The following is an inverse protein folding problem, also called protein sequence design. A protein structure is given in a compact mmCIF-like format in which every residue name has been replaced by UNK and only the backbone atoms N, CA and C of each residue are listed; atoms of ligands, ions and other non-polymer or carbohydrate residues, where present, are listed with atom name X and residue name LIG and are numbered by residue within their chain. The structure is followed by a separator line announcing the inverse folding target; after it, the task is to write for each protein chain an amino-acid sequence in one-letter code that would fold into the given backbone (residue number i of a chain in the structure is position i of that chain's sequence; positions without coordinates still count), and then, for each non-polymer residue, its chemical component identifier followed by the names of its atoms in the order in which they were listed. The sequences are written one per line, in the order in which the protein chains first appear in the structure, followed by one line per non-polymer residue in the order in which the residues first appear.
data_IF_247776422760
#
_entry.id   IF_247776422760
#
_cell.length_a   1.000
_cell.length_b   1.000
_cell.length_c   1.000
_cell.angle_alpha   90.00
_cell.angle_beta   90.00
_cell.angle_gamma   90.00
#
_symmetry.space_group_name_H-M   'P 1'
#
loop_
_entity.id
_entity.type
_entity.pdbx_description
1 polymer ?
#
# COMPACT_ATOMS: atom_id res chain seq x y z
N UNK A 1 -31.94 -4.75 -5.46
CA UNK A 1 -30.71 -5.69 -4.51
C UNK A 1 -30.94 -4.25 -3.18
N UNK A 2 -30.59 -3.89 -2.30
CA UNK A 2 -30.53 -3.18 -1.65
C UNK A 2 -28.97 -3.34 -0.47
N UNK A 3 -28.45 -2.09 0.15
CA UNK A 3 -27.32 -2.39 0.58
C UNK A 3 -27.12 -1.92 1.95
N UNK A 4 -26.74 -2.80 2.90
CA UNK A 4 -26.29 -2.28 4.45
C UNK A 4 -25.25 -2.48 4.64
N UNK A 5 -24.49 -1.01 4.74
CA UNK A 5 -23.25 -0.82 5.61
C UNK A 5 -22.92 -0.71 6.79
N UNK A 6 -22.63 -1.24 7.71
CA UNK A 6 -22.13 -1.00 9.17
C UNK A 6 -21.06 -0.53 9.20
N UNK A 7 -20.81 -0.12 10.30
CA UNK A 7 -19.83 0.81 10.86
C UNK A 7 -19.58 1.45 12.00
N UNK A 8 -18.56 0.51 12.91
CA UNK A 8 -18.08 0.82 13.94
C UNK A 8 -17.52 1.62 14.17
N UNK A 9 -18.07 2.91 15.19
CA UNK A 9 -17.42 3.88 15.72
C UNK A 9 -16.04 3.46 15.74
N UNK A 10 -14.53 4.61 15.65
CA UNK A 10 -13.16 4.55 15.82
C UNK A 10 -12.83 4.43 17.22
N UNK A 11 -11.55 3.94 17.64
CA UNK A 11 -11.32 4.22 18.79
C UNK A 11 -11.78 5.21 20.04
N UNK A 12 -12.22 4.53 21.20
CA UNK A 12 -12.34 5.91 21.90
C UNK A 12 -11.06 6.24 23.31
N UNK A 13 -11.23 7.41 23.29
CA UNK A 13 -10.56 7.54 24.72
C UNK A 13 -10.65 7.24 25.78
N UNK A 14 -9.78 7.15 26.87
CA UNK A 14 -10.13 6.66 28.11
C UNK A 14 -9.53 7.76 28.84
N UNK A 15 -8.56 8.56 28.50
CA UNK A 15 -7.73 9.52 29.46
C UNK A 15 -8.35 10.56 30.47
N UNK A 16 -9.98 11.05 30.09
CA UNK A 16 -10.37 11.36 31.47
C UNK A 16 -11.32 10.16 31.88
N UNK A 17 -11.65 10.06 33.10
CA UNK A 17 -12.34 9.16 33.45
C UNK A 17 -13.60 10.18 34.02
N UNK A 18 -13.80 11.59 33.84
CA UNK A 18 -14.99 11.87 34.71
C UNK A 18 -16.09 12.28 33.43
N UNK A 19 -15.73 12.10 32.04
CA UNK A 19 -16.81 11.98 31.06
C UNK A 19 -17.63 10.86 31.02
N UNK A 20 -18.86 11.02 30.72
CA UNK A 20 -19.92 9.45 30.21
C UNK A 20 -19.46 9.04 29.43
N UNK A 21 -19.60 7.90 29.20
CA UNK A 21 -19.53 7.15 28.13
C UNK A 21 -19.58 7.17 26.74
N UNK A 22 -20.78 7.76 26.45
CA UNK A 22 -21.66 9.06 25.47
C UNK A 22 -20.55 9.72 24.90
N UNK A 23 -20.24 10.51 26.07
CA UNK A 23 -19.21 12.10 25.73
C UNK A 23 -17.76 11.41 25.42
N UNK A 24 -17.40 10.11 25.52
CA UNK A 24 -16.08 10.35 25.38
C UNK A 24 -15.77 10.06 23.69
N UNK A 25 -14.51 11.01 23.64
CA UNK A 25 -14.60 11.49 21.99
C UNK A 25 -13.16 10.27 21.85
N UNK A 26 -12.97 10.17 19.98
CA UNK A 26 -12.27 9.21 19.53
C UNK A 26 -10.56 9.84 20.11
N UNK A 27 -9.84 8.57 20.45
CA UNK A 27 -8.26 8.69 20.66
C UNK A 27 -7.21 8.82 19.45
N UNK A 28 -6.34 9.47 19.48
CA UNK A 28 -5.51 9.68 18.79
C UNK A 28 -5.57 8.50 17.45
N UNK A 29 -5.51 7.59 17.33
CA UNK A 29 -5.64 6.34 17.00
C UNK A 29 -6.91 5.88 16.02
N UNK A 30 -8.04 6.11 17.11
CA UNK A 30 -9.51 6.76 16.12
C UNK A 30 -9.49 7.77 15.17
N UNK A 31 -8.62 9.11 15.42
CA UNK A 31 -8.75 10.01 14.30
C UNK A 31 -8.07 9.44 13.23
N UNK A 32 -6.80 8.72 13.58
CA UNK A 32 -5.74 8.13 12.42
C UNK A 32 -6.41 7.42 11.58
N UNK A 33 -7.27 6.71 11.89
CA UNK A 33 -8.11 5.50 11.29
C UNK A 33 -8.97 6.20 10.27
N UNK A 34 -9.64 7.50 10.26
CA UNK A 34 -10.79 8.09 9.61
C UNK A 34 -9.88 8.25 8.34
N UNK A 35 -9.10 8.74 7.71
CA UNK A 35 -8.72 8.74 6.18
C UNK A 35 -9.07 7.47 5.83
N UNK A 36 -8.68 6.27 6.43
CA UNK A 36 -8.59 4.60 5.34
C UNK A 36 -10.01 4.54 5.71
N UNK A 37 -11.00 5.13 6.72
CA UNK A 37 -12.07 4.39 6.83
C UNK A 37 -12.81 5.60 5.19
N UNK A 38 -12.60 6.38 5.81
CA UNK A 38 -13.52 7.14 4.59
C UNK A 38 -13.18 6.68 3.59
N UNK A 39 -12.01 6.47 2.74
CA UNK A 39 -11.44 6.05 1.38
C UNK A 39 -12.54 5.06 0.82
N UNK A 40 -12.25 3.89 2.48
CA UNK A 40 -13.26 2.99 1.91
C UNK A 40 -14.68 3.06 1.51
N UNK A 41 -15.24 3.80 2.87
CA UNK A 41 -16.82 4.02 2.72
C UNK A 41 -17.32 4.67 1.16
N UNK A 42 -16.22 5.58 0.80
CA UNK A 42 -16.74 6.30 -0.40
C UNK A 42 -16.66 5.09 -1.59
N UNK A 43 -15.80 4.42 -1.87
CA UNK A 43 -15.10 3.50 -2.87
C UNK A 43 -16.46 2.48 -2.78
N UNK A 44 -16.66 2.51 -2.05
CA UNK A 44 -17.91 1.17 -1.54
C UNK A 44 -19.26 1.52 -1.73
N UNK A 45 -19.42 3.09 -1.55
CA UNK A 45 -20.58 3.65 -2.06
C UNK A 45 -21.69 3.58 -0.67
N UNK A 46 -20.76 3.25 0.51
CA UNK A 46 -21.56 3.28 2.09
C UNK A 46 -22.59 4.64 2.16
N UNK A 47 -21.94 5.56 1.54
CA UNK A 47 -22.33 7.27 1.88
C UNK A 47 -22.98 7.44 0.40
N UNK A 48 -23.94 6.68 -0.24
CA UNK A 48 -24.69 7.33 -1.73
C UNK A 48 -26.14 7.09 -0.99
N UNK A 49 -26.61 6.86 0.20
CA UNK A 49 -28.27 7.10 0.80
C UNK A 49 -27.80 7.49 2.00
N UNK A 50 -28.94 6.75 2.85
CA UNK A 50 -29.00 7.33 4.02
C UNK A 50 -27.93 6.60 4.95
N UNK A 51 -27.26 7.79 5.95
CA UNK A 51 -26.74 7.06 7.01
C UNK A 51 -27.51 7.80 8.13
N UNK A 52 -27.33 6.66 9.24
CA UNK A 52 -27.73 6.73 10.37
C UNK A 52 -26.91 6.62 11.30
N UNK A 53 -26.49 7.62 11.83
CA UNK A 53 -25.62 7.41 13.54
C UNK A 53 -26.18 7.93 14.85
N UNK A 54 -25.20 7.13 16.08
CA UNK A 54 -25.46 7.61 17.62
C UNK A 54 -24.93 8.74 17.54
N UNK A 55 -25.67 9.63 18.64
CA UNK A 55 -25.02 10.72 19.50
C UNK A 55 -23.69 10.71 20.31
N UNK A 56 -23.67 9.72 20.03
CA UNK A 56 -22.07 9.26 20.94
C UNK A 56 -20.88 10.51 20.00
N UNK A 57 -20.10 10.81 21.24
CA UNK A 57 -19.14 11.84 20.56
C UNK A 57 -18.13 10.74 19.49
N UNK A 58 -17.94 10.04 19.88
CA UNK A 58 -17.28 9.15 18.85
C UNK A 58 -17.65 7.99 17.57
N UNK A 59 -19.03 8.26 17.86
CA UNK A 59 -19.86 7.89 16.49
C UNK A 59 -19.96 9.33 15.69
N UNK A 60 -20.24 10.35 16.56
CA UNK A 60 -20.47 11.38 15.50
C UNK A 60 -19.25 12.48 14.93
N UNK A 61 -17.83 12.00 15.86
CA UNK A 61 -16.47 12.35 15.03
C UNK A 61 -16.12 11.45 14.04
N UNK A 62 -16.33 10.09 14.59
CA UNK A 62 -16.34 8.91 13.29
C UNK A 62 -17.09 9.64 11.83
N UNK A 63 -18.42 9.55 11.91
CA UNK A 63 -19.21 9.79 11.06
C UNK A 63 -18.70 11.49 9.89
N UNK A 64 -18.32 12.67 10.86
CA UNK A 64 -17.63 13.69 10.40
C UNK A 64 -16.24 13.38 9.91
N UNK A 65 -15.18 12.05 10.25
CA UNK A 65 -14.24 12.13 9.67
C UNK A 65 -14.30 11.35 8.22
N UNK A 66 -15.53 10.67 7.79
CA UNK A 66 -15.85 9.86 7.09
C UNK A 66 -16.33 10.47 5.93
N UNK A 67 -17.10 11.58 6.38
CA UNK A 67 -17.90 12.42 5.50
C UNK A 67 -17.66 13.94 5.02
N UNK A 68 -16.29 14.26 5.61
CA UNK A 68 -15.39 15.35 5.05
C UNK A 68 -14.93 15.62 3.71
N UNK A 69 -15.39 14.59 2.87
CA UNK A 69 -15.17 15.32 1.56
C UNK A 69 -15.96 14.93 0.44
N UNK A 70 -17.48 15.26 0.84
CA UNK A 70 -18.88 14.48 0.11
C UNK A 70 -19.11 15.84 -0.28
N UNK A 71 -20.11 15.42 -1.15
CA UNK A 71 -21.00 16.78 -1.93
C UNK A 71 -22.87 16.13 -1.00
N UNK A 72 -23.87 17.07 -1.36
CA UNK A 72 -24.57 17.23 -0.90
C UNK A 72 -25.72 15.93 -0.43
N UNK A 73 -25.38 15.38 -1.21
CA UNK A 73 -26.15 14.07 -1.64
C UNK A 73 -26.48 13.24 -0.70
N UNK A 74 -25.96 13.01 0.41
CA UNK A 74 -25.75 12.33 1.51
C UNK A 74 -26.60 12.36 2.95
N UNK A 75 -27.42 12.07 3.00
CA UNK A 75 -28.74 12.11 3.68
C UNK A 75 -28.00 11.81 5.49
N UNK A 76 -28.15 12.74 6.47
CA UNK A 76 -27.46 11.63 7.32
C UNK A 76 -28.18 12.06 8.52
N UNK A 77 -28.81 11.56 9.86
CA UNK A 77 -29.38 11.78 10.74
C UNK A 77 -28.70 10.63 11.94
N UNK A 78 -28.73 11.66 13.24
CA UNK A 78 -28.36 11.61 14.22
C UNK A 78 -29.13 11.02 15.22
N UNK A 79 -29.64 9.70 15.72
CA UNK A 79 -30.31 9.50 16.62
C UNK A 79 -29.87 8.94 18.06
N UNK A 80 -30.52 9.25 19.11
CA UNK A 80 -30.23 8.86 20.54
C UNK A 80 -30.24 7.10 20.37
N UNK A 81 -31.34 6.84 20.01
CA UNK A 81 -31.73 5.40 20.09
C UNK A 81 -30.80 4.19 19.30
N UNK A 82 -29.99 5.07 18.70
CA UNK A 82 -29.00 4.27 17.76
C UNK A 82 -27.60 4.23 18.39
N UNK A 83 -27.66 4.96 19.82
CA UNK A 83 -26.80 4.78 21.09
C UNK A 83 -27.28 3.10 21.62
N UNK A 84 -27.38 2.03 20.82
CA UNK A 84 -27.82 1.00 21.22
C UNK A 84 -26.84 -0.35 21.44
N UNK A 85 -27.31 -1.32 22.39
CA UNK A 85 -26.50 -2.33 22.33
C UNK A 85 -27.18 -3.68 21.96
N UNK A 86 -28.68 -3.23 21.28
CA UNK A 86 -29.17 -4.61 20.94
C UNK A 86 -29.86 -3.92 19.55
N UNK A 87 -29.64 -5.59 18.53
CA UNK A 87 -29.95 -5.33 17.44
C UNK A 87 -31.04 -5.16 16.90
N UNK A 88 -32.49 -5.41 18.07
CA UNK A 88 -33.33 -5.10 17.46
C UNK A 88 -33.98 -3.69 17.21
N UNK A 89 -33.11 -2.94 17.95
CA UNK A 89 -33.40 -0.86 17.98
C UNK A 89 -32.60 -0.89 16.88
N UNK A 90 -31.79 -1.45 16.05
CA UNK A 90 -31.66 -1.33 14.84
C UNK A 90 -32.30 -1.83 13.56
N UNK A 91 -32.91 -2.66 14.05
CA UNK A 91 -33.87 -3.71 13.03
C UNK A 91 -34.95 -2.82 12.98
N UNK A 92 -35.65 -1.88 14.31
CA UNK A 92 -36.72 -0.48 14.29
C UNK A 92 -36.48 0.18 13.56
N UNK A 93 -34.86 0.81 13.79
CA UNK A 93 -34.35 1.82 13.10
C UNK A 93 -34.52 1.54 11.47
N UNK A 94 -33.83 0.74 10.63
CA UNK A 94 -33.70 0.13 9.49
C UNK A 94 -35.18 0.22 8.85
N UNK A 95 -36.36 -0.33 9.66
CA UNK A 95 -38.08 -0.78 8.89
C UNK A 95 -38.33 0.92 8.58
N UNK A 96 -38.05 1.62 9.58
CA UNK A 96 -38.48 2.83 9.47
C UNK A 96 -38.13 3.59 8.51
N UNK A 97 -36.51 3.68 7.59
CA UNK A 97 -36.38 4.11 6.29
C UNK A 97 -37.00 3.67 5.19
N UNK A 98 -37.87 3.25 4.94
CA UNK A 98 -38.21 2.73 3.89
C UNK A 98 -38.21 3.62 2.75
N UNK A 99 -38.42 2.98 1.29
CA UNK A 99 -37.73 3.68 -0.17
C UNK A 99 -35.60 3.65 -0.27
N UNK A 100 -35.21 3.57 0.94
CA UNK A 100 -33.87 3.63 0.60
C UNK A 100 -33.37 2.58 -0.11
N UNK A 101 -32.18 2.98 -0.92
CA UNK A 101 -31.62 1.39 -1.95
C UNK A 101 -30.19 0.99 -0.99
N UNK A 102 -30.15 2.24 -0.11
CA UNK A 102 -28.40 2.08 0.71
C UNK A 102 -28.67 2.92 1.61
N UNK A 103 -28.71 1.76 3.23
CA UNK A 103 -28.48 2.59 4.16
C UNK A 103 -27.36 2.09 5.12
N UNK A 104 -26.60 2.88 5.49
CA UNK A 104 -25.83 2.68 6.83
C UNK A 104 -25.72 3.23 7.99
N UNK A 105 -25.13 2.32 9.01
CA UNK A 105 -24.91 2.38 10.29
C UNK A 105 -23.95 2.56 10.85
N UNK A 106 -23.76 4.03 11.41
CA UNK A 106 -22.60 4.37 12.27
C UNK A 106 -23.06 4.11 13.64
N UNK A 107 -22.60 2.84 14.65
CA UNK A 107 -23.31 2.29 15.71
C UNK A 107 -21.95 1.34 16.64
N UNK A 108 -22.36 0.51 17.76
CA UNK A 108 -22.01 0.34 18.48
C UNK A 108 -21.92 -1.37 18.41
N UNK A 109 -20.97 -2.11 19.09
CA UNK A 109 -21.22 -3.54 19.31
C UNK A 109 -22.04 -3.90 21.03
N UNK A 110 -21.98 -4.50 21.21
CA UNK A 110 -22.90 -5.96 20.24
C UNK A 110 -23.82 -5.75 19.07
N UNK A 111 -24.74 -4.82 19.36
CA UNK A 111 -25.91 -4.70 18.12
C UNK A 111 -25.63 -4.34 16.83
N UNK A 112 -24.13 -3.89 16.37
CA UNK A 112 -23.76 -4.32 14.99
C UNK A 112 -23.71 -5.37 14.45
N UNK A 113 -22.77 -6.17 15.75
CA UNK A 113 -22.44 -7.54 15.22
C UNK A 113 -23.38 -8.28 15.15
N UNK A 114 -24.34 -8.50 16.19
CA UNK A 114 -25.70 -8.81 16.80
C UNK A 114 -26.56 -8.81 15.17
N UNK A 115 -26.54 -7.97 15.07
CA UNK A 115 -27.42 -7.37 13.46
C UNK A 115 -26.49 -8.20 12.20
N UNK A 116 -25.45 -8.36 12.13
CA UNK A 116 -24.71 -9.15 11.08
C UNK A 116 -25.01 -10.76 11.16
N UNK A 117 -25.21 -11.18 13.05
CA UNK A 117 -25.13 -12.44 12.91
C UNK A 117 -27.00 -12.88 12.55
N UNK A 118 -27.61 -12.03 12.99
CA UNK A 118 -28.94 -12.43 12.38
C UNK A 118 -29.06 -12.21 10.74
N UNK A 119 -28.69 -11.14 10.17
CA UNK A 119 -28.89 -11.17 8.32
C UNK A 119 -27.87 -12.48 7.87
N UNK A 120 -26.97 -12.79 8.18
CA UNK A 120 -25.43 -13.26 7.58
C UNK A 120 -25.98 -14.86 7.80
N UNK A 121 -26.03 -15.76 6.58
CA UNK A 121 -25.63 -17.23 7.27
C UNK A 121 -24.50 -17.80 7.93
N UNK A 122 -23.49 -16.40 7.91
CA UNK A 122 -22.13 -17.22 7.93
C UNK A 122 -21.31 -15.48 8.56
N UNK A 123 -21.78 -15.36 9.54
CA UNK A 123 -21.14 -13.89 10.23
C UNK A 123 -19.88 -13.91 10.61
N UNK A 124 -19.42 -12.79 11.06
CA UNK A 124 -17.87 -12.86 11.24
C UNK A 124 -17.49 -12.64 12.76
N UNK A 125 -16.68 -13.79 13.13
CA UNK A 125 -16.77 -13.33 14.39
C UNK A 125 -15.91 -12.45 15.54
N UNK A 126 -16.26 -11.32 14.88
CA UNK A 126 -15.64 -10.02 15.21
C UNK A 126 -15.67 -8.51 14.44
N UNK A 127 -16.07 -7.68 15.22
CA UNK A 127 -15.81 -6.55 14.49
C UNK A 127 -15.69 -5.48 15.07
N UNK A 128 -13.90 -5.28 15.09
CA UNK A 128 -13.66 -4.17 15.93
C UNK A 128 -13.78 -2.72 15.70
N UNK A 129 -13.48 -2.01 16.78
CA UNK A 129 -13.91 -0.32 16.14
C UNK A 129 -12.86 0.13 15.42
N UNK A 130 -13.76 0.99 14.18
CA UNK A 130 -13.64 1.79 12.96
C UNK A 130 -13.35 0.70 11.88
N UNK A 131 -14.39 -0.31 11.86
CA UNK A 131 -14.23 -1.09 10.79
C UNK A 131 -15.85 -0.93 10.10
N UNK A 132 -15.67 -1.37 9.01
CA UNK A 132 -17.09 -1.50 8.05
C UNK A 132 -16.92 -3.02 7.65
N UNK A 133 -18.42 -2.75 7.52
CA UNK A 133 -19.18 -4.29 6.77
C UNK A 133 -20.35 -3.79 5.76
N UNK A 134 -19.81 -4.18 4.61
CA UNK A 134 -20.89 -4.20 3.87
C UNK A 134 -22.01 -5.25 3.44
N UNK A 135 -23.58 -5.75 3.57
CA UNK A 135 -24.11 -6.52 3.90
C UNK A 135 -25.22 -6.36 2.41
N UNK A 136 -25.03 -7.19 1.30
CA UNK A 136 -26.32 -7.29 0.31
C UNK A 136 -27.49 -7.89 0.56
N UNK A 137 -28.89 -7.19 0.61
CA UNK A 137 -29.54 -7.95 0.58
C UNK A 137 -31.10 -8.03 -0.28
N UNK A 138 -31.88 -8.78 -0.72
CA UNK A 138 -32.66 -8.99 -1.19
C UNK A 138 -33.44 -7.52 -1.68
N UNK A 139 -33.77 -6.91 -2.55
CA UNK A 139 -34.63 -5.81 -2.80
C UNK A 139 -36.16 -6.08 -2.30
N UNK A 140 -35.99 -5.71 -0.89
CA UNK A 140 -37.79 -5.54 -0.31
C UNK A 140 -37.79 -4.65 1.22
N UNK A 141 -39.08 -3.81 1.54
CA UNK A 141 -38.62 -3.27 2.22
C UNK A 141 -38.15 -3.33 3.61
N UNK A 142 -37.20 -2.48 4.04
CA UNK A 142 -36.45 -2.43 5.47
C UNK A 142 -37.14 -3.41 6.75
N UNK A 143 -38.34 -3.03 6.61
CA UNK A 143 -39.37 -3.77 7.54
C UNK A 143 -39.73 -5.12 7.37
N UNK A 144 -39.61 -6.12 6.05
CA UNK A 144 -39.18 -7.02 5.99
C UNK A 144 -38.05 -8.12 5.83
N UNK A 145 -37.37 -7.23 6.44
CA UNK A 145 -35.89 -8.20 6.85
C UNK A 145 -35.84 -9.44 7.80
N UNK A 146 -35.47 -10.52 7.02
CA UNK A 146 -35.71 -11.87 7.64
C UNK A 146 -34.40 -11.83 7.73
N UNK A 147 -34.12 -13.51 8.66
CA UNK A 147 -33.21 -14.00 9.19
C UNK A 147 -32.04 -14.79 8.24
N UNK A 148 -31.07 -14.41 8.09
CA UNK A 148 -30.17 -15.14 7.38
C UNK A 148 -30.40 -14.59 5.66
N UNK A 149 -31.16 -13.68 5.45
CA UNK A 149 -31.51 -12.99 3.58
C UNK A 149 -30.22 -12.57 3.32
N UNK A 150 -28.99 -12.26 3.78
CA UNK A 150 -28.05 -11.22 3.63
C UNK A 150 -26.81 -11.96 3.41
N UNK A 151 -26.14 -11.64 2.57
CA UNK A 151 -24.73 -11.91 1.65
C UNK A 151 -23.40 -10.64 2.15
N UNK A 152 -22.54 -11.31 2.71
CA UNK A 152 -21.61 -10.38 3.14
C UNK A 152 -20.79 -10.26 1.88
N UNK A 153 -20.42 -8.84 1.84
CA UNK A 153 -20.25 -8.75 0.62
C UNK A 153 -18.43 -8.31 0.67
N UNK A 154 -18.60 -7.74 1.79
CA UNK A 154 -17.27 -7.08 2.61
C UNK A 154 -16.48 -6.90 3.66
N UNK A 155 -16.32 -7.14 4.49
CA UNK A 155 -15.50 -6.97 5.60
C UNK A 155 -14.24 -6.37 5.56
N UNK A 156 -14.26 -4.73 6.24
CA UNK A 156 -12.90 -4.52 6.49
C UNK A 156 -12.47 -3.73 8.17
N UNK A 157 -11.42 -4.40 8.46
CA UNK A 157 -11.08 -3.61 9.87
C UNK A 157 -9.91 -2.64 9.33
N UNK A 158 -9.82 -2.12 10.47
CA UNK A 158 -8.32 -1.16 10.58
C UNK A 158 -6.91 -2.22 9.41
N UNK A 159 -6.65 -2.77 10.18
CA UNK A 159 -5.58 -3.52 9.64
C UNK A 159 -5.26 -4.16 7.51
N UNK A 160 -6.89 -4.15 7.20
CA UNK A 160 -7.02 -4.23 5.66
C UNK A 160 -7.33 -3.37 5.27
N UNK A 161 -7.26 -1.96 5.95
CA UNK A 161 -7.05 -0.48 4.75
C UNK A 161 -6.20 0.30 5.40
N UNK A 162 -5.69 0.03 6.47
CA UNK A 162 -4.29 1.19 6.90
C UNK A 162 -3.68 0.14 7.28
N UNK A 163 -2.37 0.59 6.36
CA UNK A 163 -0.68 -0.30 6.84
C UNK A 163 0.00 0.16 8.33
N UNK A 164 -0.37 1.05 8.94
CA UNK A 164 0.46 1.44 9.95
C UNK A 164 -0.62 0.76 10.73
N UNK A 165 -2.24 0.28 10.66
CA UNK A 165 -2.15 -0.49 11.82
C UNK A 165 -2.05 -1.91 11.60
N UNK A 166 -2.05 -2.56 10.33
CA UNK A 166 -1.43 -3.66 9.81
C UNK A 166 -0.55 -4.04 10.50
N UNK A 167 0.33 -2.93 10.43
CA UNK A 167 2.02 -3.33 11.01
C UNK A 167 2.01 -3.31 12.75
N UNK A 168 1.32 -3.28 12.72
CA UNK A 168 1.27 -2.51 14.78
C UNK A 168 1.08 -3.92 14.95
N UNK A 169 -0.03 -4.65 14.47
CA UNK A 169 -0.48 -5.99 14.72
C UNK A 169 -0.03 -7.29 14.58
N UNK A 170 0.93 -7.24 13.27
CA UNK A 170 2.48 -8.00 13.03
C UNK A 170 3.49 -8.06 14.36
N UNK A 171 3.49 -9.30 15.22
CA UNK A 171 4.80 -9.50 15.88
C UNK A 171 5.63 -9.41 14.87
N UNK A 172 6.59 -8.68 15.62
CA UNK A 172 8.40 -8.00 15.33
C UNK A 172 8.75 -9.37 15.61
N UNK A 173 9.51 -9.43 14.07
CA UNK A 173 10.68 -10.47 13.60
C UNK A 173 11.69 -10.61 14.79
N UNK A 174 12.45 -11.72 15.19
CA UNK A 174 13.53 -11.96 15.67
C UNK A 174 14.54 -11.08 14.91
N UNK A 175 15.23 -10.31 15.78
CA UNK A 175 16.64 -9.64 14.74
C UNK A 175 17.26 -11.03 14.63
N UNK A 176 17.76 -11.43 13.45
CA UNK A 176 18.62 -12.52 13.13
C UNK A 176 20.04 -11.49 12.72
N UNK A 177 21.09 -11.59 13.98
CA UNK A 177 22.42 -11.36 14.22
C UNK A 177 22.96 -12.47 14.38
N UNK A 178 24.00 -12.42 13.24
CA UNK A 178 25.49 -13.77 13.81
C UNK A 178 25.12 -15.22 13.61
N UNK A 179 24.37 -15.18 12.61
CA UNK A 179 24.09 -16.41 11.28
C UNK A 179 25.33 -17.19 10.09
N UNK A 180 25.28 -17.84 10.46
CA UNK A 180 26.14 -18.07 8.97
C UNK A 180 25.21 -17.95 7.73
N UNK A 181 25.73 -17.43 6.47
CA UNK A 181 25.02 -16.66 5.70
C UNK A 181 24.40 -18.10 5.09
N UNK A 182 24.73 -19.76 5.39
CA UNK A 182 23.88 -20.69 4.67
C UNK A 182 22.16 -20.72 5.49
N UNK A 183 22.22 -19.95 6.58
CA UNK A 183 21.04 -19.74 7.28
C UNK A 183 20.41 -18.36 7.07
N UNK A 184 21.48 -17.27 7.34
CA UNK A 184 21.17 -15.97 7.32
C UNK A 184 19.64 -15.50 5.74
N UNK A 185 20.23 -16.25 4.73
CA UNK A 185 20.00 -15.76 3.34
C UNK A 185 18.55 -16.19 3.43
N UNK A 186 18.21 -17.30 3.46
CA UNK A 186 17.01 -18.11 3.36
C UNK A 186 16.21 -17.71 4.59
N UNK A 187 16.49 -17.61 5.63
CA UNK A 187 16.01 -16.37 6.92
C UNK A 187 15.19 -15.57 6.37
N UNK A 188 16.18 -14.51 5.64
CA UNK A 188 15.85 -13.29 5.09
C UNK A 188 14.94 -13.30 4.17
N UNK A 189 15.22 -14.38 3.21
CA UNK A 189 13.68 -14.67 1.75
C UNK A 189 12.77 -15.17 2.02
N UNK A 190 12.78 -16.20 2.85
CA UNK A 190 11.45 -16.68 3.40
C UNK A 190 10.77 -15.38 4.25
N UNK A 191 11.09 -14.57 5.22
CA UNK A 191 10.93 -13.31 5.55
C UNK A 191 10.17 -12.72 4.73
N UNK A 192 10.70 -12.24 3.64
CA UNK A 192 10.55 -11.19 2.79
C UNK A 192 8.83 -11.98 2.00
N UNK A 193 9.01 -13.01 1.47
CA UNK A 193 7.59 -14.10 1.49
C UNK A 193 6.85 -13.91 2.17
N UNK A 194 6.89 -14.13 3.15
CA UNK A 194 5.92 -13.72 4.21
C UNK A 194 5.51 -12.17 4.39
N UNK A 195 6.79 -11.42 4.40
CA UNK A 195 5.66 -10.12 4.30
C UNK A 195 4.99 -9.71 2.58
N UNK A 196 5.46 -10.12 1.68
CA UNK A 196 4.70 -10.26 0.28
C UNK A 196 3.38 -10.71 0.63
N UNK A 197 3.56 -12.36 1.13
CA UNK A 197 1.79 -12.72 1.34
C UNK A 197 0.94 -12.27 2.12
N UNK A 198 1.83 -11.61 3.40
CA UNK A 198 0.54 -10.57 4.25
C UNK A 198 0.31 -9.70 3.43
N UNK A 199 0.68 -9.01 3.20
CA UNK A 199 0.64 -7.30 2.64
C UNK A 199 -0.67 -7.60 1.19
N UNK A 200 -0.85 -8.89 0.34
CA UNK A 200 -1.38 -9.22 -0.88
C UNK A 200 -2.88 -8.36 -0.67
N UNK A 201 -3.24 -8.84 0.82
CA UNK A 201 -4.93 -8.59 0.54
C UNK A 201 -5.02 -6.86 0.89
N UNK A 202 -4.31 -6.07 1.81
CA UNK A 202 -4.19 -4.74 1.62
C UNK A 202 -3.84 -4.49 0.02
N UNK A 203 -2.98 -4.72 -0.22
CA UNK A 203 -2.90 -4.38 -2.11
C UNK A 203 -3.89 -4.88 -2.88
N UNK A 204 -4.50 -5.90 -2.34
CA UNK A 204 -5.81 -6.03 -3.46
C UNK A 204 -6.92 -5.08 -3.13
N UNK A 205 -7.00 -4.46 -1.66
CA UNK A 205 -8.34 -3.46 -1.14
C UNK A 205 -7.94 -2.01 -1.97
N UNK A 206 -6.79 -1.82 -1.99
CA UNK A 206 -5.89 -0.85 -2.29
C UNK A 206 -6.27 0.55 -1.85
N UNK A 207 -7.15 0.89 -0.74
CA UNK A 207 -7.31 1.91 0.22
C UNK A 207 -6.09 3.06 0.62
N UNK A 208 -4.82 2.40 0.86
CA UNK A 208 -3.65 2.49 1.69
C UNK A 208 -2.35 1.80 0.68
N UNK A 209 -1.67 2.91 -0.28
CA UNK A 209 -0.98 2.99 -0.86
C UNK A 209 0.65 2.18 -0.60
N UNK A 210 0.51 2.61 0.87
CA UNK A 210 1.58 2.23 1.42
C UNK A 210 1.79 0.40 1.69
N UNK A 211 0.69 -0.15 1.05
CA UNK A 211 0.77 -1.42 1.23
C UNK A 211 0.93 -1.87 0.29
N UNK A 212 1.10 -1.17 -1.01
CA UNK A 212 1.85 -1.58 -2.44
C UNK A 212 3.01 -1.25 -2.12
N UNK A 213 3.77 -0.01 -1.65
CA UNK A 213 5.09 0.50 -1.37
C UNK A 213 5.70 -0.76 -0.77
N UNK A 214 5.31 -1.19 0.35
CA UNK A 214 5.77 -2.24 1.32
C UNK A 214 6.10 -3.53 0.44
N UNK A 215 5.28 -4.09 -0.07
CA UNK A 215 5.05 -5.45 -1.22
C UNK A 215 6.26 -5.47 -2.12
N UNK A 216 6.07 -3.95 -2.90
CA UNK A 216 7.51 -3.25 -3.44
C UNK A 216 8.29 -3.49 -3.21
N UNK A 217 8.86 -3.25 -1.99
CA UNK A 217 9.98 -2.88 -1.15
C UNK A 217 10.52 -4.82 -1.14
N UNK A 218 9.39 -5.48 -0.85
CA UNK A 218 9.68 -6.92 -0.65
C UNK A 218 10.16 -7.66 -1.55
N UNK A 219 9.37 -7.40 -2.61
CA UNK A 219 9.32 -8.07 -4.01
C UNK A 219 11.47 -8.20 -4.60
N UNK A 220 11.19 -6.50 -4.22
CA UNK A 220 12.59 -6.09 -5.38
C UNK A 220 13.74 -6.47 -3.85
N UNK A 221 13.70 -6.37 -2.83
CA UNK A 221 14.72 -7.41 -1.88
C UNK A 221 14.89 -8.81 -1.99
N UNK A 222 14.03 -9.31 -2.09
CA UNK A 222 13.76 -10.82 -2.84
C UNK A 222 14.47 -10.87 -4.15
N UNK A 223 14.15 -10.10 -4.98
CA UNK A 223 14.65 -10.33 -6.43
C UNK A 223 16.50 -10.15 -6.45
N UNK A 224 16.88 -8.76 -5.93
CA UNK A 224 18.23 -8.44 -5.91
C UNK A 224 19.10 -9.78 -5.24
N UNK A 225 18.59 -10.03 -3.99
CA UNK A 225 19.20 -10.88 -3.51
C UNK A 225 19.13 -12.33 -3.91
N UNK A 226 17.98 -12.72 -4.68
CA UNK A 226 18.61 -13.89 -5.35
C UNK A 226 19.22 -13.52 -7.42
N UNK A 227 19.04 -12.42 -7.42
CA UNK A 227 20.21 -12.33 -8.91
C UNK A 227 21.47 -12.48 -7.97
N UNK A 228 21.73 -11.64 -7.08
CA UNK A 228 23.18 -11.88 -6.86
C UNK A 228 23.98 -13.44 -6.66
N UNK A 229 23.10 -13.96 -5.67
CA UNK A 229 23.05 -15.71 -5.49
C UNK A 229 23.43 -16.13 -6.66
N UNK A 230 22.41 -15.85 -8.06
CA UNK A 230 22.26 -16.58 -9.35
C UNK A 230 24.17 -16.28 -9.92
N UNK A 231 24.37 -14.43 -9.88
CA UNK A 231 25.54 -14.56 -10.85
C UNK A 231 27.08 -15.28 -9.90
N UNK A 232 26.94 -15.31 -8.61
CA UNK A 232 27.82 -16.14 -7.70
C UNK A 232 28.10 -17.57 -7.61
N UNK A 233 26.92 -18.38 -7.92
CA UNK A 233 26.29 -19.62 -8.47
C UNK A 233 26.16 -19.87 -9.34
N UNK A 234 25.68 -19.47 -10.52
CA UNK A 234 25.39 -19.87 -11.62
C UNK A 234 23.80 -21.05 -11.64
N UNK A 235 23.60 -21.01 -10.96
CA UNK A 235 22.21 -21.67 -10.51
C UNK A 235 21.12 -21.05 -11.39
N UNK A 236 20.77 -22.22 -12.09
CA UNK A 236 19.82 -22.02 -13.26
C UNK A 236 18.33 -21.89 -13.21
N UNK A 237 17.90 -23.07 -11.80
CA UNK A 237 16.97 -23.19 -11.06
C UNK A 237 16.37 -21.82 -10.27
N UNK A 238 17.04 -20.89 -9.75
CA UNK A 238 17.17 -20.03 -8.71
C UNK A 238 17.10 -18.52 -10.04
N UNK A 239 17.98 -18.77 -11.24
CA UNK A 239 17.75 -18.08 -12.21
C UNK A 239 16.09 -18.01 -13.27
N UNK A 240 15.92 -18.90 -12.73
CA UNK A 240 14.60 -19.48 -13.54
C UNK A 240 13.14 -18.57 -12.73
N UNK A 241 12.87 -18.76 -11.19
CA UNK A 241 12.89 -17.99 -10.42
C UNK A 241 12.57 -17.06 -10.13
N UNK A 242 13.83 -16.03 -9.93
CA UNK A 242 13.67 -14.66 -9.95
C UNK A 242 13.13 -13.88 -11.34
N UNK A 243 13.33 -14.76 -12.59
CA UNK A 243 12.52 -14.07 -13.27
C UNK A 243 10.88 -14.28 -13.19
N UNK A 244 10.51 -14.98 -12.41
CA UNK A 244 9.00 -14.98 -12.21
C UNK A 244 8.54 -13.09 -11.11
N UNK A 245 9.41 -13.60 -10.12
CA UNK A 245 9.73 -11.90 -9.21
C UNK A 245 10.02 -11.09 -9.93
N UNK A 246 10.74 -11.26 -10.85
CA UNK A 246 10.99 -9.69 -12.08
C UNK A 246 9.37 -9.22 -12.85
N UNK A 247 8.80 -9.93 -12.61
CA UNK A 247 7.31 -10.42 -13.95
C UNK A 247 6.27 -9.76 -12.68
N UNK A 248 6.27 -10.18 -11.43
CA UNK A 248 5.38 -10.01 -10.72
C UNK A 248 5.87 -8.85 -9.73
N UNK A 249 7.16 -8.08 -9.86
CA UNK A 249 7.61 -6.44 -9.40
C UNK A 249 6.73 -5.84 -10.67
N UNK A 250 6.95 -6.14 -11.76
CA UNK A 250 7.14 -5.06 -12.91
C UNK A 250 5.50 -4.84 -13.10
N UNK A 251 4.55 -5.88 -12.58
CA UNK A 251 3.04 -5.74 -12.82
C UNK A 251 3.01 -4.61 -11.52
N UNK A 252 3.59 -4.10 -10.60
CA UNK A 252 3.16 -2.91 -9.71
C UNK A 252 3.78 -1.65 -10.00
N UNK A 253 4.58 -1.80 -10.61
CA UNK A 253 5.29 -0.38 -11.41
C UNK A 253 4.23 0.75 -11.48
N UNK A 254 3.38 0.50 -12.74
CA UNK A 254 2.70 1.62 -13.54
C UNK A 254 1.60 2.02 -12.16
N UNK A 255 1.06 0.88 -11.72
CA UNK A 255 0.08 1.34 -9.93
C UNK A 255 0.66 2.27 -8.94
N UNK A 256 2.22 1.73 -8.77
CA UNK A 256 2.66 2.69 -7.98
C UNK A 256 3.49 4.00 -8.34
N UNK A 257 3.80 4.05 -9.66
CA UNK A 257 4.62 5.53 -10.36
C UNK A 257 3.04 6.40 -10.17
N UNK A 258 1.98 6.01 -10.79
CA UNK A 258 0.15 7.08 -10.30
C UNK A 258 -0.14 7.14 -8.96
N UNK A 259 0.39 6.86 -7.72
CA UNK A 259 0.06 6.60 -6.59
C UNK A 259 1.53 8.08 -5.96
N UNK A 260 2.57 7.64 -6.55
CA UNK A 260 3.75 8.80 -5.95
C UNK A 260 3.17 9.88 -6.76
N UNK A 261 3.26 9.71 -8.02
CA UNK A 261 2.53 10.95 -8.27
C UNK A 261 1.10 11.68 -7.97
N UNK A 262 0.38 11.31 -7.49
CA UNK A 262 -0.77 11.77 -7.13
C UNK A 262 -0.33 12.42 -5.96
N UNK A 263 0.31 11.35 -5.03
CA UNK A 263 0.22 11.86 -3.56
C UNK A 263 1.24 12.84 -3.78
N UNK A 264 2.14 13.70 -4.66
CA UNK A 264 2.56 15.11 -4.90
C UNK A 264 1.76 15.90 -5.71
N UNK A 265 0.70 15.33 -6.22
CA UNK A 265 0.06 16.46 -7.12
C UNK A 265 -0.48 17.78 -6.31
N UNK A 266 0.14 18.60 -6.64
CA UNK A 266 -0.26 19.77 -6.31
C UNK A 266 -1.65 20.50 -6.31
N UNK A 267 -2.45 20.27 -5.45
CA UNK A 267 -4.05 20.28 -5.16
C UNK A 267 -4.62 22.27 -5.70
N UNK A 268 -3.62 22.97 -5.94
CA UNK A 268 -3.41 24.52 -6.57
C UNK A 268 -3.80 24.22 -7.76
N UNK A 269 -3.01 23.54 -8.20
CA UNK A 269 -3.37 23.39 -9.72
C UNK A 269 -4.39 22.38 -10.02
N UNK A 270 -5.85 22.39 -9.39
CA UNK A 270 -6.32 21.34 -9.28
C UNK A 270 -7.90 21.93 -10.00
N UNK A 271 -7.93 22.43 -11.18
CA UNK A 271 -9.30 23.45 -11.82
C UNK A 271 -9.19 22.27 -13.21
N UNK A 272 -8.62 21.60 -13.74
CA UNK A 272 -8.52 21.00 -14.93
C UNK A 272 -8.53 19.52 -15.09
N UNK A 273 -9.38 18.67 -14.70
CA UNK A 273 -9.75 17.31 -14.98
C UNK A 273 -8.97 15.89 -14.41
N UNK A 274 -7.47 16.76 -14.34
CA UNK A 274 -6.21 15.50 -14.25
C UNK A 274 -6.16 15.06 -13.58
N UNK A 275 -5.90 15.48 -12.33
CA UNK A 275 -6.18 14.63 -11.15
C UNK A 275 -7.55 13.29 -11.44
N UNK A 276 -8.76 13.47 -11.93
CA UNK A 276 -9.50 12.51 -12.46
C UNK A 276 -9.20 11.73 -13.40
N UNK A 277 -8.41 12.39 -14.40
CA UNK A 277 -7.86 11.44 -14.90
C UNK A 277 -6.68 10.41 -14.50
N UNK A 278 -5.70 11.01 -13.58
CA UNK A 278 -4.84 9.93 -12.68
C UNK A 278 -5.38 8.99 -11.95
N UNK A 279 -6.65 9.35 -11.61
CA UNK A 279 -7.36 8.97 -10.09
C UNK A 279 -8.42 7.57 -10.92
N UNK A 280 -8.49 7.56 -12.36
CA UNK A 280 -9.12 6.64 -12.94
C UNK A 280 -8.25 5.72 -13.81
N UNK A 281 -7.05 6.67 -14.37
CA UNK A 281 -5.81 5.59 -14.53
C UNK A 281 -5.31 4.32 -13.30
N UNK A 282 -5.04 5.05 -12.03
CA UNK A 282 -4.91 4.36 -11.16
C UNK A 282 -6.09 3.34 -10.71
N UNK A 283 -7.20 3.33 -10.61
CA UNK A 283 -8.07 2.48 -10.32
C UNK A 283 -7.78 1.63 -11.91
N UNK A 284 -7.95 1.70 -12.64
CA UNK A 284 -7.58 0.96 -14.07
C UNK A 284 -6.36 0.08 -13.66
N UNK A 285 -5.30 0.82 -13.07
CA UNK A 285 -3.93 -0.28 -12.85
C UNK A 285 -3.92 -1.16 -11.69
N UNK A 286 -4.99 -0.32 -10.54
CA UNK A 286 -5.32 -1.53 -9.27
C UNK A 286 -6.35 -2.47 -10.15
N UNK A 287 -7.14 -2.50 -10.77
CA UNK A 287 -7.69 -3.62 -11.72
C UNK A 287 -6.66 -4.55 -11.78
N UNK A 288 -6.04 -4.28 -13.14
CA UNK A 288 -5.22 -4.76 -13.50
C UNK A 288 -4.16 -5.59 -12.51
N UNK A 289 -3.56 -5.30 -11.32
CA UNK A 289 -2.91 -5.83 -10.44
C UNK A 289 -3.49 -6.83 -9.72
N UNK A 290 -4.79 -6.45 -9.61
CA UNK A 290 -5.62 -7.56 -8.86
C UNK A 290 -6.30 -8.26 -9.36
N UNK A 291 -5.91 -8.47 -10.56
CA UNK A 291 -6.32 -9.94 -11.57
C UNK A 291 -5.09 -10.35 -11.58
N UNK A 292 -4.02 -9.88 -11.77
CA UNK A 292 -2.68 -10.19 -11.72
C UNK A 292 -2.31 -11.41 -10.70
N UNK A 293 -2.66 -10.51 -9.81
CA UNK A 293 -2.50 -11.14 -7.96
C UNK A 293 -3.29 -12.77 -7.59
N UNK A 294 -4.65 -12.33 -8.96
CA UNK A 294 -5.51 -13.47 -8.34
C UNK A 294 -5.09 -14.60 -9.18
N UNK A 295 -4.63 -14.43 -10.15
CA UNK A 295 -4.08 -15.69 -11.62
C UNK A 295 -3.57 -16.91 -10.50
N UNK A 296 -3.89 -18.05 -10.99
CA UNK A 296 -3.13 -19.18 -10.66
C UNK A 296 -2.00 -19.50 -10.89
N UNK A 297 -1.67 -18.84 -12.08
CA UNK A 297 0.15 -18.75 -12.38
C UNK A 297 0.68 -18.13 -10.56
N UNK A 298 0.13 -16.65 -10.88
CA UNK A 298 1.09 -16.16 -9.60
C UNK A 298 1.33 -16.76 -8.81
N UNK A 299 0.10 -17.34 -7.88
CA UNK A 299 0.09 -18.89 -6.34
C UNK A 299 1.41 -19.63 -6.87
N UNK A 300 1.11 -20.43 -8.19
CA UNK A 300 2.35 -21.39 -8.25
C UNK A 300 3.92 -21.06 -8.45
N UNK A 301 3.83 -19.44 -8.52
CA UNK A 301 5.46 -19.21 -9.00
C UNK A 301 5.91 -18.45 -7.68
N UNK A 302 4.70 -18.07 -6.57
CA UNK A 302 4.99 -17.86 -5.57
C UNK A 302 5.43 -18.82 -4.51
N UNK A 303 4.68 -20.03 -4.68
CA UNK A 303 4.53 -21.19 -4.17
C UNK A 303 6.42 -22.11 -4.37
N UNK A 304 6.41 -22.06 -5.89
CA UNK A 304 7.46 -22.60 -6.04
C UNK A 304 9.27 -21.85 -5.61
N UNK A 305 8.92 -20.67 -5.43
CA UNK A 305 9.83 -19.59 -4.89
C UNK A 305 10.18 -19.82 -3.65
N UNK A 306 8.88 -20.30 -2.68
CA UNK A 306 8.55 -20.19 -1.06
C UNK A 306 9.57 -21.56 -1.04
N UNK A 307 9.75 -22.56 -2.01
CA UNK A 307 9.91 -24.31 -1.98
C UNK A 307 11.49 -23.84 -2.26
N UNK A 308 11.69 -23.23 -3.51
CA UNK A 308 12.79 -22.82 -3.53
C UNK A 308 14.10 -22.44 -2.64
N UNK A 309 13.38 -21.49 -1.54
CA UNK A 309 14.37 -20.98 -0.54
C UNK A 309 14.17 -21.37 0.55
N UNK A 310 13.35 -22.08 0.97
CA UNK A 310 13.10 -23.02 1.96
C UNK A 310 14.21 -24.23 1.96
N UNK A 311 14.44 -24.63 1.17
CA UNK A 311 14.84 -26.24 0.55
C UNK A 311 16.31 -26.47 1.45
N UNK A 312 16.67 -27.58 1.18
CA UNK A 312 17.97 -27.76 1.58
C UNK A 312 18.77 -28.17 0.41
N UNK A 313 18.59 -27.92 -0.52
CA UNK A 313 19.48 -27.54 -1.85
C UNK A 313 19.85 -26.31 -1.55
N UNK A 314 19.22 -25.18 -1.46
CA UNK A 314 19.12 -23.82 -1.40
C UNK A 314 20.42 -23.68 -0.60
N UNK A 315 20.37 -24.17 0.79
CA UNK A 315 21.65 -24.01 2.19
C UNK A 315 22.71 -24.42 1.88
N UNK A 316 22.75 -25.62 0.69
CA UNK A 316 23.93 -26.24 0.16
C UNK A 316 24.20 -25.43 -0.38
N UNK A 317 23.78 -24.84 -1.56
CA UNK A 317 24.24 -23.77 -2.93
C UNK A 317 24.77 -22.95 -1.75
N UNK A 318 24.26 -22.33 -0.59
CA UNK A 318 24.70 -20.93 -0.39
C UNK A 318 26.09 -21.00 0.78
N UNK A 319 26.28 -22.75 1.13
CA UNK A 319 27.45 -23.18 2.41
C UNK A 319 28.28 -23.27 1.22
N UNK A 320 28.31 -23.24 0.21
CA UNK A 320 29.54 -23.16 -1.06
C UNK A 320 30.31 -21.62 -1.19
N UNK A 321 29.39 -20.44 -0.70
CA UNK A 321 29.59 -19.12 -0.79
C UNK A 321 30.09 -18.60 0.51
N UNK A 322 31.54 -17.97 0.25
CA UNK A 322 32.51 -17.57 1.36
C UNK A 322 32.56 -16.16 1.18
N UNK A 323 32.92 -15.43 2.13
CA UNK A 323 32.81 -13.83 2.78
C UNK A 323 33.87 -13.34 1.53
N UNK A 324 34.43 -14.11 1.03
CA UNK A 324 35.57 -13.45 0.03
C UNK A 324 34.84 -13.18 -1.29
N UNK A 325 34.01 -14.23 -1.58
CA UNK A 325 33.21 -14.37 -3.28
C UNK A 325 32.06 -13.19 -2.85
N UNK A 326 31.82 -12.84 -1.87
CA UNK A 326 30.65 -11.57 -1.76
C UNK A 326 32.11 -10.17 -1.74
N UNK A 327 32.45 -9.97 -1.25
CA UNK A 327 33.78 -8.99 -1.16
C UNK A 327 34.40 -8.66 -2.44
N UNK A 328 34.20 -10.15 -3.45
CA UNK A 328 34.71 -9.97 -4.74
C UNK A 328 34.29 -9.14 -5.63
N UNK A 329 32.83 -9.32 -5.83
CA UNK A 329 31.51 -9.10 -6.54
C UNK A 329 30.88 -7.75 -5.96
N UNK A 330 31.03 -7.20 -4.68
CA UNK A 330 31.25 -6.10 -4.48
C UNK A 330 32.29 -4.84 -4.90
N UNK A 331 33.26 -5.60 -4.88
CA UNK A 331 34.44 -4.79 -5.44
C UNK A 331 34.44 -4.68 -6.98
N UNK A 332 33.69 -5.52 -7.54
CA UNK A 332 33.94 -5.61 -9.45
C UNK A 332 32.19 -4.36 -9.49
N UNK A 333 31.70 -4.55 -8.57
CA UNK A 333 30.02 -3.82 -9.11
C UNK A 333 30.28 -2.04 -8.23
N UNK A 334 31.80 -1.87 -7.75
CA UNK A 334 31.81 -0.83 -7.33
C UNK A 334 32.46 0.37 -8.02
N UNK A 335 33.22 -0.67 -8.34
CA UNK A 335 34.30 0.03 -10.04
C UNK A 335 33.45 0.50 -10.91
N UNK A 336 32.34 -0.99 -11.44
CA UNK A 336 31.62 -0.26 -12.60
C UNK A 336 30.81 0.39 -12.34
N UNK A 337 30.40 0.65 -11.15
CA UNK A 337 29.86 2.14 -10.60
C UNK A 337 30.48 3.34 -10.74
N UNK A 338 31.47 3.52 -10.08
CA UNK A 338 32.27 4.49 -9.97
C UNK A 338 33.23 4.67 -11.61
N UNK A 339 33.35 3.72 -12.69
CA UNK A 339 33.74 3.97 -14.08
C UNK A 339 32.13 4.77 -14.30
N UNK A 340 31.15 3.98 -14.61
CA UNK A 340 30.06 4.82 -15.29
C UNK A 340 29.59 6.18 -14.52
N UNK A 341 30.15 5.82 -13.33
CA UNK A 341 29.64 7.82 -12.57
C UNK A 341 30.89 9.03 -12.95
N UNK A 342 32.10 8.04 -13.97
CA UNK A 342 32.97 9.18 -14.22
C UNK A 342 32.57 9.76 -15.62
N UNK A 343 31.67 8.89 -16.33
CA UNK A 343 31.26 9.42 -17.93
C UNK A 343 29.92 9.84 -17.70
N UNK A 344 29.62 10.32 -16.88
CA UNK A 344 27.89 10.98 -16.97
C UNK A 344 28.86 12.72 -16.92
N UNK A 345 27.67 13.37 -17.44
CA UNK A 345 27.66 14.89 -17.71
C UNK A 345 26.32 15.62 -17.94
N UNK A 346 26.12 16.87 -18.28
CA UNK A 346 25.09 17.44 -18.23
C UNK A 346 24.45 17.43 -19.08
N UNK A 347 24.73 17.01 -20.30
CA UNK A 347 24.00 15.98 -21.65
C UNK A 347 24.01 14.19 -21.43
N UNK A 348 24.27 14.07 -20.51
CA UNK A 348 24.01 12.56 -20.86
C UNK A 348 22.83 11.81 -20.28
N UNK A 349 22.25 10.95 -21.82
CA UNK A 349 21.02 10.38 -21.33
C UNK A 349 20.10 9.95 -19.72
N UNK A 350 19.23 10.26 -19.35
CA UNK A 350 18.49 9.70 -18.21
C UNK A 350 18.65 8.52 -18.15
N UNK A 351 18.35 7.42 -19.17
CA UNK A 351 18.86 6.31 -18.91
C UNK A 351 19.87 5.86 -18.40
N UNK A 352 20.82 6.37 -18.37
CA UNK A 352 22.83 6.48 -17.54
C UNK A 352 22.78 6.45 -16.03
N UNK A 353 22.02 7.46 -15.79
CA UNK A 353 21.20 8.04 -14.25
C UNK A 353 20.24 6.59 -13.95
N UNK A 354 19.57 6.50 -14.70
CA UNK A 354 18.68 5.12 -14.31
C UNK A 354 20.00 3.94 -13.98
N UNK A 355 20.54 4.10 -14.85
CA UNK A 355 21.59 2.73 -14.74
C UNK A 355 22.07 2.62 -13.36
N UNK A 356 22.72 3.79 -13.06
CA UNK A 356 23.76 4.22 -12.07
C UNK A 356 22.75 3.99 -10.96
N UNK A 357 21.62 3.72 -10.92
CA UNK A 357 20.70 3.87 -9.94
C UNK A 357 20.05 2.38 -9.52
N UNK A 358 20.16 1.78 -10.65
CA UNK A 358 19.98 0.50 -10.31
C UNK A 358 21.26 -0.84 -9.94
N UNK A 359 22.93 -0.30 -10.37
CA UNK A 359 23.81 -0.44 -9.47
C UNK A 359 23.89 -0.44 -8.63
N UNK A 360 23.61 1.09 -7.92
CA UNK A 360 23.72 1.19 -6.24
C UNK A 360 23.08 0.23 -5.89
N UNK A 361 21.49 0.23 -5.99
CA UNK A 361 20.97 -0.68 -5.21
C UNK A 361 21.34 -2.11 -5.20
N UNK A 362 21.76 -2.44 -6.14
CA UNK A 362 22.75 -3.58 -6.17
C UNK A 362 23.60 -4.19 -5.14
N UNK A 363 24.30 -3.16 -5.19
CA UNK A 363 25.82 -2.89 -4.17
C UNK A 363 25.34 -2.82 -2.95
N UNK A 364 24.09 -1.95 -2.58
CA UNK A 364 23.09 -1.89 -1.31
C UNK A 364 22.62 -3.09 -0.95
N UNK A 365 22.00 -3.82 -1.76
CA UNK A 365 21.68 -5.53 -1.88
C UNK A 365 23.04 -6.87 -0.88
N UNK A 366 23.75 -6.65 -1.94
CA UNK A 366 25.39 -7.46 -1.40
C UNK A 366 25.40 -7.11 -0.32
N UNK A 367 25.63 -5.47 0.17
CA UNK A 367 26.20 -4.93 1.32
C UNK A 367 25.60 -5.66 2.64
N UNK A 368 23.63 -6.01 2.29
CA UNK A 368 22.69 -6.19 3.41
C UNK A 368 23.22 -8.11 3.59
N UNK A 369 24.06 -8.41 2.39
CA UNK A 369 24.22 -10.38 2.69
C UNK A 369 24.88 -10.60 4.04
N UNK A 370 25.63 -9.90 3.68
CA UNK A 370 26.90 -9.37 4.90
C UNK A 370 27.31 -8.67 5.74
N UNK A 371 26.30 -8.38 6.15
CA UNK A 371 26.25 -7.10 6.81
C UNK A 371 27.02 -6.81 7.83
N UNK A 372 27.16 -7.73 8.80
CA UNK A 372 27.91 -7.74 10.28
C UNK A 372 29.54 -7.39 9.86
N UNK A 373 30.00 -7.43 8.35
CA UNK A 373 31.54 -7.20 7.77
C UNK A 373 31.20 -6.13 7.15
N UNK A 374 30.07 -5.63 6.25
CA UNK A 374 29.87 -4.59 5.22
C UNK A 374 29.29 -3.14 6.08
N UNK A 375 29.23 -3.22 6.80
CA UNK A 375 28.28 -2.03 7.69
C UNK A 375 28.61 -0.79 7.78
N UNK A 376 30.01 -0.57 7.97
CA UNK A 376 30.19 1.02 7.76
C UNK A 376 30.37 1.75 6.81
N UNK A 377 30.38 1.35 5.80
CA UNK A 377 30.07 2.52 4.24
C UNK A 377 28.38 2.34 3.85
N UNK A 378 27.27 2.57 4.43
CA UNK A 378 26.11 2.32 4.22
C UNK A 378 25.49 3.64 4.32
N UNK A 379 25.95 4.71 5.08
CA UNK A 379 25.76 6.34 4.91
C UNK A 379 25.30 6.52 4.20
N UNK A 380 26.29 6.99 3.01
CA UNK A 380 27.02 7.85 1.81
C UNK A 380 25.69 6.99 0.80
N UNK A 381 25.56 5.73 0.79
CA UNK A 381 24.92 5.17 -0.29
C UNK A 381 23.42 5.26 0.08
N UNK A 382 22.74 5.45 1.19
CA UNK A 382 21.50 5.99 1.57
C UNK A 382 21.12 7.66 0.86
N UNK A 383 22.29 8.31 0.74
CA UNK A 383 22.21 9.97 0.57
C UNK A 383 22.04 9.74 -1.01
N UNK A 384 22.87 9.20 -1.51
CA UNK A 384 22.84 8.60 -2.74
C UNK A 384 22.12 8.32 -3.74
N UNK A 385 21.41 6.91 -3.09
CA UNK A 385 19.78 6.60 -3.68
C UNK A 385 18.85 7.15 -3.35
N UNK A 386 18.83 8.13 -2.78
CA UNK A 386 17.52 9.30 -2.46
C UNK A 386 17.89 10.42 -3.66
N UNK A 387 19.28 10.90 -3.81
CA UNK A 387 19.11 11.78 -4.98
C UNK A 387 18.67 11.04 -6.18
N UNK A 388 19.09 9.73 -6.57
CA UNK A 388 19.06 9.02 -7.76
C UNK A 388 17.23 8.77 -7.71
N UNK A 389 17.15 8.36 -6.54
CA UNK A 389 15.38 7.98 -6.39
C UNK A 389 14.39 9.23 -6.53
N UNK A 390 15.03 10.61 -6.34
CA UNK A 390 14.10 11.81 -6.78
C UNK A 390 14.45 12.11 -8.15
N UNK A 391 15.84 11.50 -9.03
CA UNK A 391 15.79 11.92 -9.67
C UNK A 391 14.27 11.33 -11.22
N UNK A 392 14.70 10.15 -10.79
CA UNK A 392 13.45 9.21 -11.15
C UNK A 392 12.17 9.24 -11.52
N UNK A 393 11.93 9.61 -10.21
CA UNK A 393 10.69 9.98 -9.47
C UNK A 393 10.16 11.53 -10.78
N UNK A 394 11.05 12.04 -10.23
CA UNK A 394 10.98 13.41 -11.47
C UNK A 394 10.92 13.30 -12.93
N UNK A 395 11.79 12.30 -13.88
CA UNK A 395 11.50 11.46 -15.01
C UNK A 395 9.81 10.75 -15.07
N UNK A 396 10.09 10.23 -14.18
CA UNK A 396 8.17 9.35 -14.37
C UNK A 396 7.04 10.18 -14.81
N UNK A 397 7.37 11.53 -13.82
CA UNK A 397 6.63 12.40 -13.27
C UNK A 397 6.32 13.22 -14.84
N UNK A 398 7.40 13.47 -15.29
CA UNK A 398 7.00 14.34 -16.44
C UNK A 398 6.40 13.34 -17.26
N UNK A 399 6.97 11.99 -17.39
CA UNK A 399 6.40 11.07 -19.02
C UNK A 399 5.15 10.88 -18.58
N UNK A 400 4.11 11.13 -17.30
CA UNK A 400 3.19 10.91 -17.18
C UNK A 400 2.08 11.88 -17.53
N UNK A 401 2.65 13.27 -17.17
CA UNK A 401 2.32 14.88 -17.77
C UNK A 401 2.10 14.77 -19.04
N UNK A 402 3.20 14.40 -19.60
CA UNK A 402 3.10 14.21 -21.39
C UNK A 402 2.13 12.95 -21.98
N UNK A 403 1.89 11.51 -21.40
CA UNK A 403 1.04 11.33 -21.88
C UNK A 403 -0.69 11.47 -21.68
N UNK A 404 -0.80 12.27 -20.26
CA UNK A 404 -1.77 13.41 -20.44
C UNK A 404 -2.15 13.97 -21.49
N UNK A 405 -0.71 14.99 -21.67
CA UNK A 405 -1.27 16.23 -22.99
C UNK A 405 -1.67 15.47 -24.08
N UNK A 406 -1.00 14.23 -24.59
CA UNK A 406 -1.10 13.86 -25.43
C UNK A 406 -2.33 13.15 -25.79
N UNK A 407 -3.36 12.64 -24.76
CA UNK A 407 -4.74 11.76 -24.68
C UNK A 407 -5.60 13.15 -24.86
N UNK A 408 -5.36 14.31 -23.78
CA UNK A 408 -6.07 15.93 -23.89
C UNK A 408 -6.16 16.76 -24.88
N UNK A 409 -5.49 16.54 -25.81
CA UNK A 409 -5.53 17.69 -26.96
C UNK A 409 -6.75 17.99 -27.59
N UNK A 410 -7.40 17.77 -27.45
CA UNK A 410 -8.81 17.65 -27.72
C UNK A 410 -9.66 18.53 -27.02
N UNK A 411 -9.40 19.31 -25.56
CA UNK A 411 -9.81 20.11 -24.91
C UNK A 411 -9.17 21.27 -24.33
N UNK A 412 -9.51 22.29 -24.39
CA UNK A 412 -8.99 23.79 -24.32
C UNK A 412 -8.87 24.35 -23.02
N UNK A 413 -8.99 23.74 -21.99
CA UNK A 413 -9.59 23.94 -20.92
C UNK A 413 -8.18 24.39 -19.58
N UNK A 414 -7.34 23.65 -20.00
CA UNK A 414 -6.55 23.00 -18.92
C UNK A 414 -4.54 23.54 -19.43
N UNK A 415 -4.15 23.64 -20.99
CA UNK A 415 -3.06 23.52 -21.28
C UNK A 415 -1.84 24.31 -20.28
N UNK A 416 -2.18 25.49 -19.95
CA UNK A 416 -1.41 26.89 -19.63
C UNK A 416 -0.94 26.08 -17.91
N UNK A 417 -1.19 25.41 -16.72
CA UNK A 417 -1.14 25.10 -15.51
C UNK A 417 -0.67 23.81 -15.74
N UNK A 418 -1.11 22.92 -16.40
CA UNK A 418 0.19 21.79 -16.74
C UNK A 418 1.28 22.02 -17.58
N UNK A 419 1.50 22.91 -18.58
CA UNK A 419 2.70 23.73 -18.95
C UNK A 419 3.42 24.13 -17.90
N UNK A 420 2.60 25.38 -16.67
CA UNK A 420 3.87 25.57 -15.38
C UNK A 420 4.11 24.03 -14.87
N UNK A 421 3.55 23.19 -14.34
CA UNK A 421 3.26 21.94 -13.66
C UNK A 421 5.07 21.91 -14.25
N UNK A 422 4.89 21.26 -15.47
CA UNK A 422 6.21 20.50 -16.18
C UNK A 422 7.12 21.66 -16.09
N UNK A 423 6.94 22.37 -16.62
CA UNK A 423 8.09 23.42 -16.35
C UNK A 423 8.97 23.16 -15.07
N UNK A 424 7.90 23.50 -13.93
CA UNK A 424 8.34 23.23 -12.66
C UNK A 424 9.77 22.20 -12.28
N UNK A 425 8.57 21.02 -12.92
CA UNK A 425 9.17 19.75 -12.38
C UNK A 425 10.53 19.75 -13.30
N UNK A 426 10.47 20.28 -14.64
CA UNK A 426 11.72 20.55 -15.73
C UNK A 426 13.04 20.59 -14.77
N UNK A 427 12.78 21.75 -13.93
CA UNK A 427 13.74 22.84 -13.39
C UNK A 427 14.00 21.92 -12.47
N UNK A 428 13.12 21.25 -11.32
CA UNK A 428 13.45 20.68 -10.62
C UNK A 428 14.37 19.33 -11.00
N UNK A 429 14.17 18.95 -11.99
CA UNK A 429 15.07 17.25 -12.41
C UNK A 429 16.49 18.18 -12.86
N UNK A 430 16.73 19.12 -13.43
CA UNK A 430 18.17 19.80 -14.04
C UNK A 430 18.76 20.64 -12.56
N UNK A 431 18.27 21.01 -11.39
CA UNK A 431 18.96 20.95 -10.45
C UNK A 431 19.01 19.83 -9.70
N UNK A 432 19.01 18.40 -9.86
CA UNK A 432 19.05 17.36 -9.16
C UNK A 432 20.02 16.97 -10.23
N UNK A 433 20.29 16.90 -11.53
CA UNK A 433 21.31 16.38 -12.22
C UNK A 433 22.22 17.26 -11.85
N UNK A 434 22.32 18.52 -11.80
CA UNK A 434 23.62 19.09 -11.28
C UNK A 434 24.58 17.75 -9.49
N UNK A 435 23.66 18.06 -8.97
CA UNK A 435 23.70 17.34 -7.77
C UNK A 435 24.08 15.97 -7.65
N UNK A 436 23.82 15.57 -9.00
CA UNK A 436 24.18 13.95 -9.04
C UNK A 436 25.48 14.04 -9.73
N UNK A 437 25.88 14.96 -10.97
CA UNK A 437 27.53 14.85 -10.97
C UNK A 437 28.06 15.16 -10.14
N UNK A 438 28.27 15.92 -9.23
CA UNK A 438 28.80 15.98 -7.76
C UNK A 438 28.94 15.33 -6.99
N UNK A 439 28.08 14.35 -7.11
CA UNK A 439 28.47 12.91 -6.20
C UNK A 439 29.41 12.37 -6.66
N UNK A 440 30.53 12.02 -5.30
CA UNK A 440 31.75 11.71 -5.47
C UNK A 440 31.78 9.74 -6.20
N UNK A 441 33.16 9.71 -5.87
CA UNK A 441 33.27 8.11 -5.96
C UNK A 441 32.80 7.24 -4.47
N UNK A 442 32.61 6.27 -4.72
CA UNK A 442 32.03 5.25 -3.93
C UNK A 442 33.30 4.52 -2.97
N UNK A 443 33.53 4.90 -2.11
CA UNK A 443 34.72 4.37 -1.99
C UNK A 443 34.79 2.71 -1.53
N UNK A 444 36.51 2.38 -1.84
CA UNK A 444 35.89 0.97 -1.08
C UNK A 444 35.37 0.58 0.02
N UNK A 445 34.89 -0.55 0.29
CA UNK A 445 34.65 -0.43 1.72
C UNK A 445 35.63 -1.48 2.17
N UNK A 446 36.39 -0.88 2.70
CA UNK A 446 37.51 -1.54 3.79
C UNK A 446 36.68 -2.47 4.82
N UNK A 447 36.74 -3.66 5.00
CA UNK A 447 36.58 -4.70 6.12
C UNK A 447 37.46 -4.25 7.30
#
# INVERSE_FOLDING_TARGET
MTDLFLIRHGKSSWADESLRDQERPLNARGQQQLRALARAAQHLGALDGLVLSSHARRATQTLAGITAGKGPHTRIITKAELYTFDYRVLLKQLAIAEDERTITIVGHNPALLDLASYLLESPPDSFPTGSLMHIRLPARPWSQLKKRSGTLQALLTPKDISYSQFIRKRKKTPRTSNKPLANHIPDVLVHQYQLMRDLEAGVMHGFDDEFLHQYRIAIRRSRAIAESVVELTGDTGLKKASRHLKRHARATSALRDLHVFIANFDKTLGEAGALSFFQSAANTRHQQLKEHLQKPTYQREMDHWYRLISSSAFRKLLGKLTHQDIRNALSRRIRHYNELALTLDEHSPDEDIHTLRKLLKRIRYLIELDKPTLGAGIKDLKRWQQCLGDFQDLHVQLELLEQFQNTESCIDTGSGTINTLTNSLKRKKAKLRNKILTLGKIREIRA
#
